data_IF_684783834334
#
_entry.id   IF_684783834334
#
_cell.length_a   1.000
_cell.length_b   1.000
_cell.length_c   1.000
_cell.angle_alpha   90.00
_cell.angle_beta   90.00
_cell.angle_gamma   90.00
#
_symmetry.space_group_name_H-M   'P 1'
#
loop_
_entity.id
_entity.type
_entity.pdbx_description
1 polymer ?
#
# COMPACT_ATOMS: atom_id res chain seq x y z
N UNK A 1 -18.63 4.05 -5.19
CA UNK A 1 -19.45 3.28 -6.28
C UNK A 1 -18.14 3.76 -7.88
N UNK A 2 -18.86 2.95 -9.40
CA UNK A 2 -18.44 3.41 -10.23
C UNK A 2 -19.23 3.84 -11.03
N UNK A 3 -19.54 5.01 -12.13
CA UNK A 3 -20.18 5.32 -12.83
C UNK A 3 -19.92 5.51 -14.39
N UNK A 4 -20.49 5.21 -14.97
CA UNK A 4 -20.78 6.08 -16.84
C UNK A 4 -20.95 7.34 -16.23
N UNK A 5 -20.48 8.77 -16.70
CA UNK A 5 -20.79 10.15 -16.65
C UNK A 5 -21.03 10.32 -18.25
N UNK A 6 -22.02 11.01 -18.38
CA UNK A 6 -22.02 11.74 -19.74
C UNK A 6 -21.88 13.35 -19.48
N UNK A 7 -21.03 14.06 -19.83
CA UNK A 7 -20.35 15.01 -19.45
C UNK A 7 -20.19 15.85 -20.43
N UNK A 8 -20.41 17.56 -20.14
CA UNK A 8 -20.52 18.68 -21.46
C UNK A 8 -19.50 19.08 -20.81
N UNK A 9 -18.49 19.63 -21.73
CA UNK A 9 -17.69 20.73 -21.55
C UNK A 9 -17.96 21.84 -20.61
N UNK A 10 -17.61 22.66 -19.53
CA UNK A 10 -17.88 23.74 -19.37
C UNK A 10 -16.94 24.32 -19.29
N UNK A 11 -17.04 26.11 -18.66
CA UNK A 11 -16.09 27.35 -19.10
C UNK A 11 -14.93 26.71 -17.84
N UNK A 12 -15.21 26.38 -16.38
CA UNK A 12 -14.15 26.15 -15.85
C UNK A 12 -14.29 24.67 -15.14
N UNK A 13 -15.52 24.15 -14.80
CA UNK A 13 -16.00 22.97 -14.35
C UNK A 13 -16.94 22.41 -15.27
N UNK A 14 -16.59 21.00 -15.71
CA UNK A 14 -17.22 20.40 -16.92
C UNK A 14 -18.66 19.88 -15.88
N UNK A 15 -19.69 20.00 -16.55
CA UNK A 15 -21.06 19.38 -15.90
C UNK A 15 -21.50 18.01 -16.92
N UNK A 16 -21.96 17.37 -15.37
CA UNK A 16 -22.28 16.11 -15.45
C UNK A 16 -23.75 16.34 -16.01
N UNK A 17 -24.45 15.79 -16.52
CA UNK A 17 -25.57 15.69 -17.47
C UNK A 17 -26.18 14.30 -17.45
N UNK A 18 -25.63 13.27 -17.54
CA UNK A 18 -26.61 11.90 -16.12
C UNK A 18 -25.09 11.16 -16.23
N UNK A 19 -25.59 10.56 -15.28
CA UNK A 19 -24.69 9.44 -14.36
C UNK A 19 -25.75 7.80 -13.87
N UNK A 20 -24.99 7.07 -14.46
CA UNK A 20 -25.03 5.95 -14.11
C UNK A 20 -24.69 4.74 -13.73
N UNK A 21 -24.82 4.57 -12.87
CA UNK A 21 -23.92 3.41 -11.64
C UNK A 21 -24.07 2.17 -12.12
N UNK A 22 -22.83 1.74 -12.53
CA UNK A 22 -21.77 0.48 -13.18
C UNK A 22 -22.21 -0.43 -12.08
N UNK A 23 -21.43 -0.03 -11.15
CA UNK A 23 -20.79 -0.97 -10.04
C UNK A 23 -20.84 0.04 -8.46
N UNK A 24 -21.19 -0.73 -7.61
CA UNK A 24 -21.03 -0.58 -5.61
C UNK A 24 -20.33 -1.42 -5.37
N UNK A 25 -19.65 -0.94 -4.14
CA UNK A 25 -19.23 -1.71 -3.06
C UNK A 25 -19.51 -1.78 -1.56
N UNK A 26 -20.88 -2.40 -1.08
CA UNK A 26 -21.55 -2.12 -0.38
C UNK A 26 -20.63 -2.56 1.31
N UNK A 27 -20.24 -3.21 0.73
CA UNK A 27 -19.19 -4.22 1.96
C UNK A 27 -17.81 -3.21 2.16
N UNK A 28 -17.53 -2.09 1.89
CA UNK A 28 -16.73 -1.25 2.43
C UNK A 28 -17.73 -0.30 3.56
N UNK A 29 -18.47 0.53 2.59
CA UNK A 29 -19.19 0.93 4.34
C UNK A 29 -20.19 0.30 5.37
N UNK A 30 -20.28 -1.19 5.24
CA UNK A 30 -20.38 -1.99 6.30
C UNK A 30 -19.01 -2.25 7.62
N UNK A 31 -18.13 -1.85 7.01
CA UNK A 31 -16.96 -1.73 8.25
C UNK A 31 -16.11 -0.70 8.16
N UNK A 32 -15.91 0.12 8.87
CA UNK A 32 -15.11 1.63 8.77
C UNK A 32 -13.48 1.22 8.55
N UNK A 33 -13.02 0.47 9.08
CA UNK A 33 -11.39 0.19 8.30
C UNK A 33 -11.16 -0.52 7.34
N UNK A 34 -12.86 -1.00 6.77
CA UNK A 34 -12.31 -1.08 4.61
C UNK A 34 -12.98 0.04 4.08
N UNK A 35 -13.78 0.64 4.89
CA UNK A 35 -14.34 2.21 4.29
C UNK A 35 -12.53 3.10 4.41
N UNK A 36 -11.70 3.31 5.36
CA UNK A 36 -11.23 3.99 5.90
C UNK A 36 -9.67 3.86 4.47
N UNK A 37 -9.85 2.32 4.43
CA UNK A 37 -8.48 1.78 3.14
C UNK A 37 -9.04 2.11 2.35
N UNK A 38 -10.13 2.05 1.58
CA UNK A 38 -10.87 2.76 0.54
C UNK A 38 -10.26 3.84 0.07
N UNK A 39 -10.68 4.90 1.09
CA UNK A 39 -10.30 6.22 1.42
C UNK A 39 -9.03 6.76 1.14
N UNK A 40 -7.76 5.70 1.81
CA UNK A 40 -5.99 6.12 1.54
C UNK A 40 -6.06 5.26 0.04
N UNK A 41 -6.66 4.35 -0.60
CA UNK A 41 -5.70 4.06 -2.07
C UNK A 41 -6.63 4.95 -2.80
N UNK A 42 -7.73 5.68 -2.13
CA UNK A 42 -8.65 6.87 -3.03
C UNK A 42 -7.50 8.48 -3.41
N UNK A 43 -7.01 8.49 -2.24
CA UNK A 43 -6.00 9.73 -1.78
C UNK A 43 -4.61 9.54 -2.46
N UNK A 44 -3.82 8.20 -2.44
CA UNK A 44 -2.65 8.10 -2.95
C UNK A 44 -3.53 7.96 -4.51
N UNK A 45 -4.10 7.18 -5.29
CA UNK A 45 -4.40 7.55 -6.67
C UNK A 45 -4.81 8.87 -7.27
N UNK A 46 -5.74 10.03 -6.51
CA UNK A 46 -5.44 11.36 -6.67
C UNK A 46 -4.07 12.08 -6.88
N UNK A 47 -3.41 11.53 -5.77
CA UNK A 47 -1.92 12.03 -5.67
C UNK A 47 -1.38 11.43 -7.12
N UNK A 48 -1.28 10.67 -7.38
CA UNK A 48 -0.43 9.69 -8.58
C UNK A 48 -0.61 9.79 -9.99
N UNK A 49 -2.19 10.51 -9.59
CA UNK A 49 -2.86 10.33 -11.16
C UNK A 49 -2.83 11.84 -11.96
N UNK A 50 -2.28 11.63 -13.12
CA UNK A 50 -1.71 12.70 -14.30
C UNK A 50 -3.58 13.61 -14.24
N UNK A 51 -2.82 15.18 -14.52
CA UNK A 51 -4.29 15.39 -14.84
C UNK A 51 -4.59 15.68 -16.26
N UNK A 52 -6.17 15.45 -16.27
CA UNK A 52 -6.74 15.56 -17.95
C UNK A 52 -5.91 14.32 -19.14
N UNK A 53 -5.69 13.39 -17.88
CA UNK A 53 -5.14 11.95 -19.07
C UNK A 53 -5.78 10.90 -19.13
N UNK A 54 -6.30 10.28 -19.59
CA UNK A 54 -7.18 8.59 -19.00
C UNK A 54 -5.82 7.65 -18.43
N UNK A 55 -6.22 7.21 -17.38
CA UNK A 55 -5.16 6.66 -16.69
C UNK A 55 -5.92 5.49 -16.40
N UNK A 56 -6.15 4.18 -17.39
CA UNK A 56 -7.26 3.16 -17.26
C UNK A 56 -6.69 1.94 -16.17
N UNK A 57 -5.57 2.13 -16.51
CA UNK A 57 -5.21 0.70 -15.68
C UNK A 57 -4.93 1.09 -13.83
N UNK A 58 -4.40 2.51 -14.01
CA UNK A 58 -4.91 2.96 -12.74
C UNK A 58 -5.70 2.70 -11.96
N UNK A 59 -7.07 3.21 -12.73
CA UNK A 59 -8.54 3.04 -12.29
C UNK A 59 -8.97 1.43 -11.95
N UNK A 60 -8.55 0.82 -13.14
CA UNK A 60 -8.92 -0.68 -13.00
C UNK A 60 -8.51 -1.59 -11.65
N UNK A 61 -7.02 -1.07 -11.57
CA UNK A 61 -6.33 -1.42 -10.28
C UNK A 61 -6.71 -0.98 -9.12
N UNK A 62 -7.36 0.12 -9.24
CA UNK A 62 -8.16 0.53 -8.00
C UNK A 62 -9.00 -0.13 -7.31
N UNK A 63 -10.06 -0.45 -8.55
CA UNK A 63 -11.42 -1.24 -9.03
C UNK A 63 -11.32 -2.71 -8.32
N UNK A 64 -10.41 -3.31 -8.69
CA UNK A 64 -9.90 -4.51 -8.22
C UNK A 64 -9.78 -4.79 -6.90
N UNK A 65 -8.63 -3.45 -6.53
CA UNK A 65 -8.41 -3.49 -4.60
C UNK A 65 -9.63 -3.52 -4.01
N UNK A 66 -10.16 -2.57 -4.49
CA UNK A 66 -12.07 -1.96 -3.67
C UNK A 66 -12.90 -3.61 -3.72
N UNK A 67 -13.03 -4.04 -5.17
CA UNK A 67 -13.68 -4.97 -4.87
C UNK A 67 -13.02 -5.99 -4.35
N UNK A 68 -11.91 -6.50 -4.23
CA UNK A 68 -11.28 -7.78 -3.30
C UNK A 68 -11.38 -7.30 -1.97
N UNK A 69 -11.66 -5.90 -0.74
CA UNK A 69 -11.62 -5.34 0.16
C UNK A 69 -13.37 -5.71 0.57
N UNK A 70 -14.08 -5.39 -0.40
CA UNK A 70 -15.82 -5.65 -0.28
C UNK A 70 -15.64 -6.73 -0.15
N UNK A 71 -15.12 -7.63 -1.23
CA UNK A 71 -15.65 -8.95 -0.53
C UNK A 71 -14.93 -10.06 0.77
N UNK A 72 -13.67 -9.08 1.12
CA UNK A 72 -13.38 -10.32 2.52
C UNK A 72 -14.06 -10.12 3.38
N UNK A 73 -14.22 -11.24 3.58
CA UNK A 73 -14.47 -12.07 4.89
C UNK A 73 -13.66 -12.14 5.89
N UNK A 74 -13.58 -10.90 7.28
CA UNK A 74 -13.19 -10.54 8.45
C UNK A 74 -13.08 -12.01 8.89
N UNK A 75 -12.17 -12.92 9.76
CA UNK A 75 -11.99 -13.59 11.09
C UNK A 75 -12.69 -13.04 12.03
N UNK A 76 -13.13 -13.90 12.94
CA UNK A 76 -13.68 -13.10 14.34
C UNK A 76 -12.75 -13.01 15.06
N UNK A 77 -11.40 -12.93 14.80
CA UNK A 77 -10.12 -12.98 16.08
C UNK A 77 -9.57 -11.53 15.95
N UNK A 78 -9.74 -10.76 16.46
CA UNK A 78 -9.61 -8.87 16.12
C UNK A 78 -8.07 -9.39 16.23
N UNK A 79 -7.13 -9.84 16.32
CA UNK A 79 -5.60 -9.55 15.93
C UNK A 79 -5.70 -10.10 14.15
N UNK A 80 -5.81 -11.27 14.46
CA UNK A 80 -5.85 -12.00 12.65
C UNK A 80 -6.80 -11.21 11.70
N UNK A 81 -8.15 -10.53 12.27
CA UNK A 81 -8.74 -8.90 11.30
C UNK A 81 -8.19 -8.00 10.63
N UNK A 82 -7.45 -7.86 11.42
CA UNK A 82 -6.35 -6.23 11.89
C UNK A 82 -5.49 -6.89 10.96
N UNK A 83 -4.30 -8.20 11.36
CA UNK A 83 -3.31 -8.49 9.54
C UNK A 83 -4.38 -8.86 8.54
N UNK A 84 -5.01 -9.21 8.29
CA UNK A 84 -6.01 -9.36 6.95
C UNK A 84 -6.35 -8.13 6.64
N UNK A 85 -6.80 -6.72 7.33
CA UNK A 85 -6.79 -5.46 7.26
C UNK A 85 -5.75 -4.83 6.55
N UNK A 86 -4.59 -4.83 7.08
CA UNK A 86 -3.33 -4.29 6.88
C UNK A 86 -2.64 -4.80 5.99
N UNK A 87 -2.88 -6.35 5.62
CA UNK A 87 -2.14 -6.61 4.85
C UNK A 87 -2.44 -6.79 3.19
N UNK A 88 -4.10 -6.55 3.34
CA UNK A 88 -4.83 -5.82 1.57
C UNK A 88 -4.68 -4.57 1.60
N UNK A 89 -4.34 -3.84 2.73
CA UNK A 89 -4.10 -2.50 2.89
C UNK A 89 -2.49 -2.03 2.05
N UNK A 90 -1.41 -2.49 2.06
CA UNK A 90 -0.18 -2.76 1.68
C UNK A 90 -0.72 -3.35 0.93
N UNK A 91 -0.76 -4.24 0.31
CA UNK A 91 -0.87 -4.99 -1.16
C UNK A 91 -1.59 -3.76 -2.10
N UNK A 92 -2.70 -3.05 -2.06
CA UNK A 92 -2.83 -2.17 -2.90
C UNK A 92 -2.37 -0.84 -2.73
N UNK A 93 -1.52 -0.63 -1.68
CA UNK A 93 -0.54 0.84 -1.93
C UNK A 93 0.87 0.09 -2.52
N UNK A 94 1.09 -1.17 -2.65
CA UNK A 94 2.56 -1.47 -3.41
C UNK A 94 2.17 -1.71 -4.65
N UNK A 95 0.89 -2.04 -4.99
CA UNK A 95 0.14 -1.80 -6.42
C UNK A 95 0.01 -0.92 -7.14
N UNK A 96 -0.53 0.13 -6.35
CA UNK A 96 -1.07 1.36 -6.95
C UNK A 96 0.50 2.29 -7.07
N UNK A 97 1.56 2.02 -6.19
CA UNK A 97 2.51 2.53 -6.78
C UNK A 97 3.67 2.08 -7.49
N UNK A 98 3.46 0.38 -7.90
CA UNK A 98 4.03 -0.19 -8.82
C UNK A 98 3.99 0.22 -10.11
N UNK A 99 2.38 0.09 -10.32
CA UNK A 99 1.88 1.09 -11.45
C UNK A 99 2.13 2.35 -12.35
N UNK A 100 2.36 3.22 -11.33
CA UNK A 100 2.65 4.80 -11.51
C UNK A 100 4.64 4.83 -11.52
N UNK A 101 5.31 3.48 -11.25
CA UNK A 101 6.47 3.26 -11.62
C UNK A 101 7.37 4.02 -9.89
N UNK A 102 6.64 4.04 -8.94
CA UNK A 102 6.90 4.89 -7.74
C UNK A 102 7.52 3.06 -7.20
N UNK A 103 6.89 2.26 -6.89
CA UNK A 103 7.05 1.34 -5.65
C UNK A 103 8.47 0.98 -5.33
N UNK A 104 9.18 0.37 -4.13
CA UNK A 104 9.95 0.46 -4.14
C UNK A 104 11.25 -0.91 -4.17
N UNK A 105 12.28 -0.86 -4.66
CA UNK A 105 12.76 -2.12 -4.85
C UNK A 105 13.16 -3.41 -3.42
N UNK A 106 12.47 -4.04 -3.45
CA UNK A 106 12.65 -5.64 -2.51
C UNK A 106 12.95 -6.42 -2.81
N UNK A 107 13.41 -6.68 -3.97
CA UNK A 107 14.76 -7.97 -4.59
C UNK A 107 15.64 -7.91 -4.36
N UNK A 108 16.72 -6.90 -4.80
CA UNK A 108 17.93 -6.46 -4.68
C UNK A 108 18.66 -5.10 -3.62
N UNK A 109 19.09 -5.10 -2.95
CA UNK A 109 19.92 -4.17 -2.22
C UNK A 109 20.22 -3.06 -3.81
N UNK A 110 19.43 -1.39 -3.52
CA UNK A 110 19.93 -0.89 -4.06
C UNK A 110 21.46 -0.09 -4.27
N UNK A 111 22.22 -0.64 -3.06
CA UNK A 111 23.20 0.23 -3.39
C UNK A 111 24.33 -1.20 -3.91
N UNK A 112 24.53 -2.51 -3.84
CA UNK A 112 25.07 -3.49 -4.19
C UNK A 112 24.41 -4.02 -5.38
N UNK A 113 23.34 -4.05 -5.64
CA UNK A 113 22.33 -4.92 -6.99
C UNK A 113 22.72 -6.59 -6.26
N UNK A 114 22.99 -6.51 -5.21
CA UNK A 114 22.75 -8.34 -4.26
C UNK A 114 21.72 -8.85 -4.27
N UNK A 115 21.17 -9.85 -4.40
CA UNK A 115 19.40 -10.16 -4.18
C UNK A 115 19.16 -10.47 -2.04
N UNK A 116 17.75 -10.08 -2.13
CA UNK A 116 17.49 -9.60 -0.72
C UNK A 116 17.15 -10.95 -0.32
N UNK A 117 17.47 -12.27 0.61
CA UNK A 117 17.19 -13.38 0.93
C UNK A 117 16.78 -13.15 2.52
N UNK A 118 15.64 -13.14 2.80
CA UNK A 118 15.39 -13.00 4.42
C UNK A 118 15.96 -14.28 4.81
N UNK A 119 16.60 -14.11 5.99
CA UNK A 119 16.85 -15.79 6.80
C UNK A 119 16.05 -15.72 7.98
N UNK A 120 14.78 -15.99 8.05
CA UNK A 120 13.61 -16.01 9.25
C UNK A 120 14.16 -16.95 10.58
N UNK A 121 15.64 -17.99 10.54
CA UNK A 121 15.40 -18.34 11.47
C UNK A 121 16.77 -17.40 11.91
N UNK A 122 17.15 -16.71 11.55
CA UNK A 122 18.52 -15.68 12.20
C UNK A 122 17.83 -14.65 12.89
N UNK A 123 18.06 -14.49 14.27
CA UNK A 123 17.53 -13.70 15.30
C UNK A 123 17.54 -12.52 15.21
N UNK A 124 19.23 -12.31 14.68
CA UNK A 124 19.29 -10.66 14.11
C UNK A 124 19.63 -10.24 12.83
N UNK A 125 18.94 -11.09 11.90
CA UNK A 125 19.09 -11.05 10.75
C UNK A 125 18.08 -8.99 10.32
N UNK A 126 18.75 -8.81 9.49
CA UNK A 126 18.37 -7.19 9.50
C UNK A 126 18.81 -6.46 8.47
N UNK A 127 17.90 -5.70 7.69
CA UNK A 127 18.01 -4.57 6.63
C UNK A 127 17.74 -3.64 6.93
N UNK A 128 18.69 -2.61 5.89
CA UNK A 128 18.01 -1.22 5.85
C UNK A 128 16.83 -0.79 4.90
N UNK A 129 16.42 0.10 4.81
CA UNK A 129 15.31 0.92 3.72
C UNK A 129 16.13 2.23 3.59
N UNK A 130 16.52 3.04 2.40
CA UNK A 130 16.66 4.36 2.14
C UNK A 130 15.32 4.37 1.22
N UNK A 131 14.81 5.65 1.39
CA UNK A 131 13.68 6.59 0.52
C UNK A 131 14.50 7.23 -0.46
N UNK A 132 16.16 7.54 -0.18
CA UNK A 132 16.22 7.97 -1.83
C UNK A 132 16.89 7.05 -2.23
N UNK A 133 17.14 6.01 -1.78
CA UNK A 133 17.67 4.33 -2.35
C UNK A 133 16.42 3.76 -3.26
N UNK A 134 15.51 3.88 -2.85
CA UNK A 134 13.90 3.67 -3.68
C UNK A 134 13.81 2.47 -3.23
N UNK A 135 14.60 1.73 -2.03
CA UNK A 135 14.41 -0.06 -1.72
C UNK A 135 15.22 0.06 -0.63
N UNK A 136 15.26 -1.53 -0.20
CA UNK A 136 16.13 -2.23 0.57
C UNK A 136 17.68 -1.89 0.20
N UNK A 137 17.80 -2.17 1.69
CA UNK A 137 19.76 -1.70 1.31
C UNK A 137 20.63 -2.94 2.52
N UNK A 138 21.33 -3.77 1.96
CA UNK A 138 22.54 -4.28 3.05
C UNK A 138 22.97 -3.93 3.46
N UNK A 139 22.87 -4.81 4.97
CA UNK A 139 24.14 -4.02 6.36
C UNK A 139 24.89 -4.83 6.14
N UNK A 140 26.06 -4.25 6.76
CA UNK A 140 26.41 -2.64 7.12
C UNK A 140 26.70 -2.07 5.64
N UNK A 141 26.25 -0.41 5.80
CA UNK A 141 26.08 -0.26 5.02
C UNK A 141 27.60 0.51 4.82
N UNK A 142 28.19 0.75 3.80
CA UNK A 142 30.19 1.71 3.87
C UNK A 142 29.85 2.93 3.98
N UNK A 143 30.52 3.11 4.81
CA UNK A 143 30.75 4.88 5.16
C UNK A 143 30.68 5.76 4.28
N UNK A 144 31.24 5.66 3.42
CA UNK A 144 31.92 6.30 1.79
C UNK A 144 30.35 6.34 0.86
N UNK A 145 29.62 5.76 1.15
CA UNK A 145 28.18 5.65 0.93
C UNK A 145 27.02 6.77 0.49
N UNK A 146 27.63 7.49 1.27
CA UNK A 146 26.54 8.93 1.69
C UNK A 146 25.27 8.62 1.56
N UNK A 147 25.12 7.90 2.24
CA UNK A 147 23.49 7.12 1.93
C UNK A 147 22.69 7.16 4.20
N UNK A 148 21.21 7.82 3.43
CA UNK A 148 20.31 7.68 4.78
C UNK A 148 19.48 6.63 5.28
N UNK A 149 19.24 5.78 6.33
CA UNK A 149 18.67 4.76 6.46
C UNK A 149 17.36 5.52 7.08
N UNK A 150 16.25 5.04 6.47
CA UNK A 150 14.96 5.48 7.36
C UNK A 150 14.04 4.30 7.74
N UNK A 151 14.49 3.34 7.29
CA UNK A 151 13.95 2.03 8.55
C UNK A 151 14.90 1.01 8.41
N UNK A 152 14.93 0.06 9.73
CA UNK A 152 15.33 -1.30 9.70
C UNK A 152 14.44 -2.18 9.79
N UNK A 153 14.74 -2.98 8.65
CA UNK A 153 13.46 -4.01 8.55
C UNK A 153 14.24 -5.70 9.14
N UNK A 154 13.61 -6.40 9.74
CA UNK A 154 13.80 -7.35 10.07
C UNK A 154 13.14 -8.55 9.11
N UNK A 155 13.35 -10.20 9.38
CA UNK A 155 13.13 -11.12 7.79
C UNK A 155 12.14 -10.88 7.89
N UNK A 156 10.97 -11.05 8.62
CA UNK A 156 9.74 -11.69 8.52
C UNK A 156 8.91 -10.50 7.90
N UNK A 157 8.91 -9.05 7.87
CA UNK A 157 8.90 -7.71 7.37
C UNK A 157 9.08 -7.84 6.25
N UNK A 158 10.67 -8.13 5.71
CA UNK A 158 11.25 -8.70 4.28
C UNK A 158 10.32 -9.43 3.57
N UNK A 159 10.44 -10.44 4.36
CA UNK A 159 9.83 -11.75 3.53
C UNK A 159 8.24 -11.73 2.96
N UNK A 160 7.45 -10.50 4.38
CA UNK A 160 5.89 -10.26 3.34
C UNK A 160 6.07 -9.42 2.44
N UNK A 161 7.26 -8.54 2.48
CA UNK A 161 6.73 -6.89 1.58
C UNK A 161 7.18 -7.54 -0.08
N UNK A 162 8.18 -8.59 -0.49
CA UNK A 162 8.63 -9.12 -1.32
C UNK A 162 7.45 -10.04 -1.67
N UNK A 163 6.37 -10.58 -0.65
CA UNK A 163 5.40 -11.41 -1.45
C UNK A 163 4.18 -10.24 -2.13
N UNK A 164 4.36 -8.79 -2.05
CA UNK A 164 3.23 -7.87 -2.29
C UNK A 164 2.98 -7.58 -4.15
N UNK A 165 4.66 -8.39 -4.30
CA UNK A 165 4.66 -8.09 -5.81
C UNK A 165 4.06 -8.94 -6.71
N UNK A 166 3.55 -9.83 -5.75
CA UNK A 166 2.41 -11.10 -6.79
C UNK A 166 0.88 -10.08 -6.66
N UNK A 167 0.31 -10.47 -8.04
CA UNK A 167 -1.10 -10.16 -8.03
C UNK A 167 -1.78 -10.52 -6.85
N UNK A 168 -2.48 -11.69 -6.10
CA UNK A 168 -2.90 -12.10 -5.09
C UNK A 168 -1.91 -11.94 -3.83
N UNK A 169 -3.04 -11.98 -2.67
CA UNK A 169 -2.20 -12.56 -1.26
C UNK A 169 -2.62 -13.83 -0.88
N UNK A 170 -1.49 -14.60 -1.30
CA UNK A 170 -1.41 -16.39 -0.68
C UNK A 170 -1.67 -16.34 0.93
N UNK A 171 -3.16 -17.13 0.98
CA UNK A 171 -3.40 -17.31 2.35
C UNK A 171 -2.60 -17.11 3.42
N UNK A 172 -1.25 -17.94 3.43
CA UNK A 172 -0.82 -17.97 4.44
C UNK A 172 -0.20 -16.91 4.96
N UNK A 173 -0.09 -15.94 4.15
CA UNK A 173 0.53 -13.91 4.62
C UNK A 173 -0.07 -13.86 5.78
N UNK A 174 -1.19 -14.21 6.07
CA UNK A 174 -2.49 -13.45 6.87
C UNK A 174 -2.00 -14.46 8.15
N UNK A 175 -1.15 -15.10 8.21
CA UNK A 175 -0.25 -16.01 9.04
C UNK A 175 0.79 -15.28 10.15
N UNK A 176 1.41 -14.10 9.36
CA UNK A 176 2.04 -12.90 9.78
C UNK A 176 0.97 -12.48 10.84
N UNK A 177 1.84 -11.85 12.24
CA UNK A 177 1.32 -10.99 13.02
C UNK A 177 1.05 -9.53 12.48
N UNK A 178 0.43 -8.99 13.76
CA UNK A 178 -0.23 -7.24 13.35
C UNK A 178 0.72 -6.85 13.39
N UNK A 179 2.05 -6.60 14.32
CA UNK A 179 3.41 -6.28 14.75
C UNK A 179 3.89 -5.88 13.17
N UNK A 180 4.39 -7.09 12.28
CA UNK A 180 4.81 -7.31 11.28
C UNK A 180 3.96 -6.18 10.18
N UNK A 181 2.74 -6.24 9.91
CA UNK A 181 1.70 -5.69 9.19
C UNK A 181 1.62 -4.60 9.23
N UNK A 182 2.07 -4.16 10.53
CA UNK A 182 1.95 -2.53 11.12
C UNK A 182 3.55 -1.69 10.60
N UNK A 183 4.27 -2.51 10.79
CA UNK A 183 5.70 -2.24 10.74
C UNK A 183 5.76 -2.69 8.87
N UNK A 184 5.43 -3.07 8.11
CA UNK A 184 5.39 -3.50 6.50
C UNK A 184 4.77 -1.87 5.94
N UNK A 185 3.66 -1.54 6.70
CA UNK A 185 2.38 -0.57 6.56
C UNK A 185 3.11 0.99 6.69
N UNK A 186 3.65 1.12 8.00
CA UNK A 186 4.54 2.32 8.33
C UNK A 186 5.67 2.49 7.29
N UNK A 187 6.38 1.61 6.70
CA UNK A 187 7.65 1.70 5.71
C UNK A 187 7.09 1.95 4.50
N UNK A 188 6.20 1.36 3.66
CA UNK A 188 5.39 2.08 2.84
C UNK A 188 4.98 3.31 2.75
N UNK A 189 3.97 3.32 4.29
CA UNK A 189 3.09 4.99 4.16
C UNK A 189 4.41 6.09 3.62
N UNK A 190 5.63 6.17 4.55
CA UNK A 190 6.58 6.69 4.86
C UNK A 190 7.18 6.75 3.54
N UNK A 191 7.16 5.75 2.73
CA UNK A 191 8.04 5.56 1.64
C UNK A 191 7.22 6.30 0.22
N UNK A 192 5.61 6.28 0.31
CA UNK A 192 4.78 7.02 -0.16
C UNK A 192 4.73 8.39 -0.08
N UNK A 193 4.53 8.74 0.90
CA UNK A 193 4.81 10.23 1.61
C UNK A 193 6.20 11.25 0.59
N UNK A 194 7.57 10.06 1.28
CA UNK A 194 8.57 10.97 1.06
C UNK A 194 8.56 10.98 -0.84
N UNK A 195 7.86 10.12 -1.76
CA UNK A 195 7.71 10.27 -2.95
C UNK A 195 7.39 10.86 -3.56
N UNK A 196 5.46 11.09 -3.06
CA UNK A 196 4.65 12.14 -3.01
C UNK A 196 4.78 13.52 -2.53
N UNK A 197 5.90 13.70 -2.24
CA UNK A 197 6.35 15.10 -1.18
C UNK A 197 5.33 15.72 -0.38
N UNK A 198 4.27 14.57 0.21
CA UNK A 198 3.33 15.26 0.68
C UNK A 198 2.71 13.69 1.41
N UNK A 199 2.01 14.52 2.41
CA UNK A 199 1.51 13.53 4.18
C UNK A 199 -0.03 12.98 3.25
N UNK A 200 -0.20 11.92 3.42
CA UNK A 200 -1.48 10.78 3.75
C UNK A 200 -2.27 10.72 4.38
N UNK A 201 -3.71 11.90 4.19
CA UNK A 201 -4.21 12.60 5.63
C UNK A 201 -5.13 11.48 6.13
N UNK A 202 -5.72 10.51 5.12
CA UNK A 202 -6.39 9.30 5.59
C UNK A 202 -5.84 8.28 6.78
N UNK A 203 -4.17 8.46 6.78
CA UNK A 203 -3.54 7.49 8.12
C UNK A 203 -4.32 7.70 8.88
N UNK A 204 -4.26 9.13 9.14
CA UNK A 204 -4.90 9.56 10.59
C UNK A 204 -5.65 8.33 11.24
N UNK A 205 -6.88 8.51 10.01
CA UNK A 205 -8.01 7.57 10.34
C UNK A 205 -7.64 5.91 10.84
N UNK A 206 -6.89 5.50 9.87
CA UNK A 206 -6.16 4.20 9.98
C UNK A 206 -5.74 4.25 11.30
N UNK A 207 -4.66 4.65 11.74
CA UNK A 207 -4.18 5.13 13.28
C UNK A 207 -4.98 4.55 14.08
N UNK A 208 -6.00 5.58 14.36
CA UNK A 208 -7.26 5.35 15.22
C UNK A 208 -7.46 4.07 15.18
N UNK A 209 -7.94 3.45 14.28
CA UNK A 209 -8.56 2.11 14.40
C UNK A 209 -7.63 1.20 14.44
N UNK A 210 -6.51 1.11 14.32
CA UNK A 210 -5.37 -0.56 14.44
C UNK A 210 -4.59 0.15 15.75
N UNK A 211 -4.19 1.21 16.11
CA UNK A 211 -3.94 1.44 17.06
C UNK A 211 -4.93 1.02 18.72
N UNK A 212 -6.42 1.34 18.61
CA UNK A 212 -7.30 0.82 19.54
C UNK A 212 -7.37 -0.36 19.90
N UNK A 213 -7.06 -1.57 19.03
CA UNK A 213 -6.93 -2.76 19.43
C UNK A 213 -5.96 -3.72 20.56
N UNK A 214 -4.89 -2.47 20.60
CA UNK A 214 -3.64 -3.03 22.11
C UNK A 214 -4.12 -2.53 23.42
#
# INVERSE_FOLDING_TARGET
VVNELLIVKGRSLDKIIQAETIESYPGLSRNLAKLAIGQYWAEIVLAVGLSEQTQEDLYELLNEHLRRLDRLILTQNPSQSTSELLAHLVHGVYHLLAITGLAPQLQHCCLTGEPMIPDTQAEKWRVGFSFEAGGLVKLPVPETADMTLHAHLNAQEVAVLQKLIYPELSANLYRSDSMTWMGVERVLRNYSQYQLGKAIQSATLLDTLFISDF
#
